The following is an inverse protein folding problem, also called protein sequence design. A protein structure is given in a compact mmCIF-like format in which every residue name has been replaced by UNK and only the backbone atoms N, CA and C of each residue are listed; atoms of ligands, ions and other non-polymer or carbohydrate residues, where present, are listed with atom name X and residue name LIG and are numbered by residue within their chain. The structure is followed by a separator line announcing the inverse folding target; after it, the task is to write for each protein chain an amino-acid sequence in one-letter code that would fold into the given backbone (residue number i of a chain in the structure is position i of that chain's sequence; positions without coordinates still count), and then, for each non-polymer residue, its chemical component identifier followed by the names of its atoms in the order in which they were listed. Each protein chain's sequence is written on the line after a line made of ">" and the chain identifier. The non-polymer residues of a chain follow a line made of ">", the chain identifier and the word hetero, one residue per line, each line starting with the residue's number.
data_IF_669858541161
#
_entry.id   IF_669858541161
#
_cell.length_a   1.000
_cell.length_b   1.000
_cell.length_c   1.000
_cell.angle_alpha   90.00
_cell.angle_beta   90.00
_cell.angle_gamma   90.00
#
_symmetry.space_group_name_H-M   'P 1'
#
loop_
_entity.id
_entity.type
_entity.pdbx_description
1 polymer ?
#
# COMPACT_ATOMS: atom_id res chain seq x y z
N UNK A 1 -18.10 -0.28 30.74
CA UNK A 1 -17.67 1.45 30.85
C UNK A 1 -17.47 1.41 29.36
N UNK A 2 -17.92 2.58 28.27
CA UNK A 2 -18.04 2.29 27.23
C UNK A 2 -16.16 2.80 27.33
N UNK A 3 -15.46 2.46 26.51
CA UNK A 3 -13.83 2.37 26.67
C UNK A 3 -13.91 3.63 25.24
N UNK A 4 -13.24 4.76 26.34
CA UNK A 4 -12.78 5.93 25.41
C UNK A 4 -12.32 5.60 24.41
N UNK A 5 -12.84 6.70 22.59
CA UNK A 5 -12.64 5.78 21.20
C UNK A 5 -11.21 6.82 20.96
N UNK A 6 -10.50 5.47 21.02
CA UNK A 6 -8.98 6.09 20.65
C UNK A 6 -8.59 6.97 19.89
N UNK A 7 -7.86 8.37 20.27
CA UNK A 7 -7.09 8.73 19.07
C UNK A 7 -6.53 8.73 18.31
N UNK A 8 -5.87 9.89 17.00
CA UNK A 8 -5.18 9.11 16.24
C UNK A 8 -3.42 8.50 16.98
N UNK A 9 -3.12 8.99 18.09
CA UNK A 9 -1.91 8.72 18.61
C UNK A 9 -2.01 7.02 19.24
N UNK A 10 -3.29 7.27 19.60
CA UNK A 10 -3.72 6.28 20.41
C UNK A 10 -4.04 4.86 19.30
N UNK A 11 -4.50 4.85 18.24
CA UNK A 11 -4.20 3.90 17.03
C UNK A 11 -2.86 3.11 16.71
N UNK A 12 -2.21 4.56 16.14
CA UNK A 12 -0.86 4.30 16.33
C UNK A 12 0.17 3.57 17.48
N UNK A 13 -0.54 3.80 18.54
CA UNK A 13 0.66 3.45 19.40
C UNK A 13 -0.20 1.76 19.45
N UNK A 14 -1.41 1.88 19.87
CA UNK A 14 -1.97 -0.18 19.62
C UNK A 14 -1.49 -0.67 18.37
N UNK A 15 -1.71 -0.66 16.94
CA UNK A 15 -0.88 -0.82 16.06
C UNK A 15 0.74 -1.42 16.58
N UNK A 16 1.51 -0.03 17.15
CA UNK A 16 2.88 -0.78 17.79
C UNK A 16 2.56 -2.01 18.60
N UNK A 17 2.06 -1.75 19.88
CA UNK A 17 1.71 -2.74 20.61
C UNK A 17 1.21 -4.43 20.02
N UNK A 18 0.33 -4.43 18.74
CA UNK A 18 0.22 -5.36 18.16
C UNK A 18 1.28 -5.97 17.47
N UNK A 19 2.18 -5.01 16.93
CA UNK A 19 3.76 -5.51 16.53
C UNK A 19 4.35 -6.24 17.31
N UNK A 20 4.49 -5.82 18.36
CA UNK A 20 5.51 -5.85 19.67
C UNK A 20 5.12 -7.33 20.37
N UNK A 21 3.47 -6.95 20.71
CA UNK A 21 3.12 -8.87 21.37
C UNK A 21 3.12 -9.74 20.51
N UNK A 22 3.26 -9.50 19.49
CA UNK A 22 3.06 -11.03 18.28
C UNK A 22 4.36 -11.11 17.38
N UNK A 23 5.46 -10.72 17.90
CA UNK A 23 6.35 -10.18 17.20
C UNK A 23 7.10 -10.69 16.52
N UNK A 24 7.26 -12.12 17.19
CA UNK A 24 7.70 -13.40 16.26
C UNK A 24 6.97 -13.61 14.65
N UNK A 25 5.59 -13.40 14.87
CA UNK A 25 4.76 -14.16 13.97
C UNK A 25 4.28 -12.95 13.12
N UNK A 26 4.76 -11.63 13.14
CA UNK A 26 4.69 -10.32 12.76
C UNK A 26 5.89 -10.36 11.86
N UNK A 27 6.95 -10.49 12.58
CA UNK A 27 8.34 -10.59 11.72
C UNK A 27 8.28 -11.70 10.81
N UNK A 28 7.97 -13.31 10.88
CA UNK A 28 7.89 -13.92 9.74
C UNK A 28 6.84 -13.62 9.04
N UNK A 29 5.38 -12.91 9.13
CA UNK A 29 4.60 -12.54 7.56
C UNK A 29 5.47 -10.96 7.12
N UNK A 30 6.07 -10.50 7.57
CA UNK A 30 7.11 -9.35 7.14
C UNK A 30 7.84 -10.30 6.06
N UNK A 31 8.75 -10.69 6.83
CA UNK A 31 9.82 -11.74 5.71
C UNK A 31 9.12 -12.69 4.69
N UNK A 32 8.18 -12.84 5.03
CA UNK A 32 7.09 -13.78 3.92
C UNK A 32 6.88 -13.20 2.73
N UNK A 33 6.51 -11.43 3.05
CA UNK A 33 6.31 -10.40 2.12
C UNK A 33 7.61 -10.31 1.78
N UNK A 34 8.62 -9.42 2.61
CA UNK A 34 9.78 -9.04 2.21
C UNK A 34 10.62 -9.93 0.72
N UNK A 35 10.49 -10.93 0.55
CA UNK A 35 11.32 -12.15 0.34
C UNK A 35 10.85 -12.36 -1.71
N UNK A 36 9.54 -12.09 -1.50
CA UNK A 36 9.14 -12.16 -3.18
C UNK A 36 9.55 -10.52 -3.41
N UNK A 37 8.95 -9.74 -2.90
CA UNK A 37 9.25 -8.29 -3.45
C UNK A 37 11.02 -7.87 -3.69
N UNK A 38 11.84 -8.51 -2.89
CA UNK A 38 13.19 -8.63 -3.33
C UNK A 38 13.65 -9.50 -4.11
N UNK A 39 13.36 -10.73 -4.68
CA UNK A 39 13.68 -11.54 -5.67
C UNK A 39 12.64 -10.71 -6.50
N UNK A 40 11.70 -10.02 -7.02
CA UNK A 40 11.19 -9.30 -8.20
C UNK A 40 12.10 -8.22 -8.47
N UNK A 41 12.84 -7.45 -7.66
CA UNK A 41 13.54 -6.27 -7.78
C UNK A 41 14.79 -6.55 -8.12
N UNK A 42 15.58 -7.92 -7.71
CA UNK A 42 16.90 -8.61 -7.98
C UNK A 42 16.65 -9.00 -9.46
N UNK A 43 15.63 -9.29 -9.68
CA UNK A 43 15.17 -9.90 -11.25
C UNK A 43 15.01 -8.75 -12.25
N UNK A 44 14.62 -8.04 -12.10
CA UNK A 44 14.31 -7.11 -12.23
C UNK A 44 15.30 -5.87 -12.88
N UNK A 45 16.00 -5.97 -11.68
CA UNK A 45 17.98 -5.24 -12.05
C UNK A 45 18.60 -5.99 -13.02
N UNK A 46 18.53 -7.74 -12.77
CA UNK A 46 19.32 -8.58 -13.75
C UNK A 46 19.04 -8.54 -15.23
N UNK A 47 17.53 -8.42 -15.66
CA UNK A 47 16.85 -8.74 -16.85
C UNK A 47 16.21 -7.70 -17.44
N UNK A 48 15.80 -6.53 -17.00
CA UNK A 48 15.28 -5.46 -17.34
C UNK A 48 16.92 -4.67 -17.58
N UNK A 49 17.29 -4.56 -16.20
CA UNK A 49 18.98 -3.59 -16.78
C UNK A 49 19.79 -4.14 -17.81
N UNK A 50 19.47 -5.35 -17.72
CA UNK A 50 20.71 -5.74 -19.11
C UNK A 50 20.02 -5.62 -20.62
N UNK A 51 18.50 -5.75 -20.89
CA UNK A 51 18.33 -5.29 -21.64
C UNK A 51 17.34 -3.75 -22.24
N UNK A 52 17.72 -2.94 -21.49
CA UNK A 52 17.91 -1.65 -21.22
C UNK A 52 19.24 -1.29 -21.74
N UNK A 53 20.17 -1.81 -21.04
CA UNK A 53 21.48 -1.79 -21.72
C UNK A 53 21.76 -2.16 -23.12
N UNK A 54 21.89 -3.05 -23.54
CA UNK A 54 21.26 -3.81 -25.11
C UNK A 54 20.64 -2.72 -26.40
N UNK A 55 19.41 -2.44 -25.42
CA UNK A 55 18.63 -1.38 -26.28
C UNK A 55 19.43 -0.19 -26.53
N UNK A 56 20.31 0.77 -25.58
CA UNK A 56 21.03 1.59 -25.46
C UNK A 56 22.21 1.48 -26.54
N UNK A 57 22.42 0.72 -26.30
CA UNK A 57 24.42 0.26 -26.73
C UNK A 57 23.75 0.46 -28.42
N UNK A 58 22.63 -0.52 -29.15
CA UNK A 58 22.20 -0.90 -30.16
C UNK A 58 21.45 0.85 -30.71
N UNK A 59 20.80 1.32 -29.70
CA UNK A 59 20.38 2.91 -30.51
C UNK A 59 21.97 3.92 -30.87
N UNK A 60 22.47 3.79 -29.78
CA UNK A 60 24.07 4.49 -30.12
C UNK A 60 24.59 3.82 -31.79
N UNK A 61 24.98 2.84 -32.00
CA UNK A 61 25.69 2.25 -32.64
C UNK A 61 24.61 2.09 -34.37
N UNK A 62 23.48 2.87 -34.47
CA UNK A 62 22.63 2.80 -35.28
C UNK A 62 22.72 1.83 -35.87
N UNK A 63 22.42 0.09 -35.20
CA UNK A 63 22.11 -0.87 -35.99
C UNK A 63 20.54 -0.60 -36.07
N UNK A 64 20.39 -1.51 -37.16
CA UNK A 64 18.61 -1.42 -37.12
C UNK A 64 17.98 -1.94 -35.90
N UNK A 65 17.76 -1.55 -34.95
CA UNK A 65 17.12 -2.17 -33.83
C UNK A 65 16.13 -2.82 -34.20
N UNK A 66 16.12 -4.47 -33.43
CA UNK A 66 14.85 -5.12 -33.85
C UNK A 66 13.70 -4.85 -33.20
N UNK A 67 12.77 -4.16 -34.02
CA UNK A 67 11.03 -4.32 -33.43
C UNK A 67 11.00 -5.37 -32.42
N UNK A 68 11.63 -6.56 -32.32
CA UNK A 68 11.57 -7.64 -31.33
C UNK A 68 12.47 -7.23 -29.90
N UNK A 69 13.21 -6.69 -30.16
CA UNK A 69 13.79 -6.34 -28.79
C UNK A 69 13.06 -5.35 -27.91
N UNK A 70 12.96 -3.80 -28.24
CA UNK A 70 11.74 -3.61 -27.69
C UNK A 70 10.37 -4.17 -27.13
N UNK A 71 9.75 -4.65 -28.38
CA UNK A 71 8.72 -5.59 -27.76
C UNK A 71 9.00 -6.83 -26.60
N UNK A 72 10.10 -7.38 -26.80
CA UNK A 72 10.14 -8.17 -25.42
C UNK A 72 10.52 -7.52 -24.26
N UNK A 73 10.88 -5.84 -24.29
CA UNK A 73 11.33 -5.07 -23.34
C UNK A 73 10.22 -4.85 -22.35
N UNK A 74 9.45 -4.59 -23.47
CA UNK A 74 7.90 -3.97 -23.31
C UNK A 74 6.80 -5.48 -21.78
N UNK A 75 7.56 -6.34 -23.27
CA UNK A 75 6.31 -7.47 -22.55
C UNK A 75 7.10 -7.98 -21.18
N UNK A 76 8.36 -7.70 -20.90
CA UNK A 76 9.02 -8.00 -19.60
C UNK A 76 8.52 -7.12 -18.56
N UNK A 77 8.65 -5.43 -18.97
CA UNK A 77 8.14 -4.66 -17.88
C UNK A 77 6.91 -4.63 -17.69
N UNK A 78 5.36 -5.24 -18.58
CA UNK A 78 4.69 -5.51 -17.74
C UNK A 78 4.69 -6.67 -17.19
N UNK A 79 5.39 -7.99 -17.51
CA UNK A 79 5.21 -9.02 -16.60
C UNK A 79 5.78 -9.07 -15.45
N UNK A 80 6.61 -8.16 -14.98
CA UNK A 80 7.11 -7.46 -13.81
C UNK A 80 6.60 -6.60 -12.78
N UNK A 81 5.38 -5.44 -13.72
CA UNK A 81 4.48 -4.74 -12.87
C UNK A 81 3.40 -5.76 -13.10
N UNK A 82 2.90 -6.85 -13.62
CA UNK A 82 2.01 -7.56 -13.17
C UNK A 82 2.43 -8.51 -11.87
N UNK A 83 3.40 -8.89 -11.62
CA UNK A 83 3.92 -10.18 -10.54
C UNK A 83 4.10 -8.75 -9.18
N UNK A 84 4.49 -7.85 -9.49
CA UNK A 84 4.86 -6.36 -8.37
C UNK A 84 3.36 -6.14 -8.23
N UNK A 85 2.33 -5.95 -8.45
CA UNK A 85 0.75 -5.91 -8.49
C UNK A 85 0.16 -7.22 -7.67
N UNK A 86 0.68 -8.46 -7.84
CA UNK A 86 0.30 -9.46 -7.09
C UNK A 86 0.70 -9.53 -5.67
N UNK A 87 2.22 -9.59 -5.43
CA UNK A 87 2.89 -9.73 -4.43
C UNK A 87 1.99 -8.45 -3.63
N UNK A 88 1.68 -7.14 -3.88
CA UNK A 88 1.20 -6.30 -3.12
C UNK A 88 -0.14 -6.48 -2.34
N UNK A 89 -0.82 -7.59 -3.25
CA UNK A 89 -2.52 -7.50 -2.98
C UNK A 89 -2.04 -8.53 -2.03
N UNK A 90 -0.85 -9.68 -2.32
CA UNK A 90 -1.09 -10.89 -1.24
C UNK A 90 -0.19 -10.45 -0.42
N UNK A 91 0.67 -9.61 0.30
CA UNK A 91 1.04 -8.96 0.87
C UNK A 91 0.15 -8.52 1.86
N UNK A 92 -0.58 -7.25 1.25
CA UNK A 92 -1.59 -6.45 2.17
C UNK A 92 -2.53 -7.84 3.05
N UNK A 93 -3.10 -8.61 1.94
CA UNK A 93 -3.79 -9.62 2.31
C UNK A 93 -3.55 -10.49 3.65
N UNK A 94 -2.22 -10.69 3.67
CA UNK A 94 -1.77 -11.46 4.65
C UNK A 94 -1.30 -10.54 5.82
N UNK A 95 -0.93 -9.43 5.48
CA UNK A 95 -1.04 -8.30 6.58
C UNK A 95 -2.08 -8.52 7.59
N UNK A 96 -3.30 -7.79 6.97
CA UNK A 96 -4.58 -7.55 7.23
C UNK A 96 -5.14 -8.53 8.46
N UNK A 97 -4.78 -10.20 7.81
CA UNK A 97 -5.11 -11.15 8.37
C UNK A 97 -4.04 -11.55 9.53
N UNK A 98 -2.94 -11.15 9.18
CA UNK A 98 -2.30 -11.10 10.45
C UNK A 98 -2.58 -10.45 11.88
N UNK A 99 -3.31 -9.33 11.18
CA UNK A 99 -3.34 -7.96 12.54
C UNK A 99 -4.72 -8.12 12.84
N UNK A 100 -5.98 -8.97 12.14
CA UNK A 100 -6.60 -9.29 12.46
C UNK A 100 -6.78 -9.88 13.73
N UNK A 101 -6.25 -11.51 13.07
CA UNK A 101 -6.05 -12.73 14.14
C UNK A 101 -5.01 -12.03 15.12
N UNK A 102 -4.23 -11.44 15.44
CA UNK A 102 -3.12 -10.70 16.35
C UNK A 102 -4.34 -9.74 17.04
N UNK A 103 -4.97 -8.86 16.64
CA UNK A 103 -5.99 -8.28 17.61
C UNK A 103 -6.86 -8.60 18.40
N UNK A 104 -7.58 -9.85 17.92
CA UNK A 104 -8.49 -10.36 18.36
C UNK A 104 -7.75 -11.78 19.45
N UNK A 105 -6.56 -11.72 19.34
CA UNK A 105 -6.03 -12.63 20.18
C UNK A 105 -5.71 -14.16 20.03
N UNK A 106 -6.65 -14.27 18.04
CA UNK A 106 -6.47 -15.68 17.84
C UNK A 106 -4.90 -16.11 17.69
N UNK A 107 -4.79 -17.63 17.74
CA UNK A 107 -3.33 -17.95 17.58
C UNK A 107 -3.30 -18.83 16.26
N UNK A 108 -3.49 -17.86 15.40
CA UNK A 108 -3.22 -18.20 13.58
C UNK A 108 -1.89 -18.73 13.22
N UNK A 109 -1.35 -19.82 12.51
CA UNK A 109 -0.19 -19.89 12.20
C UNK A 109 -0.07 -19.08 10.67
N UNK A 110 1.25 -19.38 10.10
CA UNK A 110 0.94 -17.93 8.41
C UNK A 110 0.28 -19.55 7.36
N UNK A 111 0.27 -20.77 7.81
CA UNK A 111 -0.22 -21.72 6.81
C UNK A 111 -1.73 -21.69 7.02
N UNK A 112 -1.87 -21.36 8.27
CA UNK A 112 -3.76 -21.17 8.28
C UNK A 112 -4.23 -19.48 7.30
N UNK A 113 -3.25 -18.66 7.51
CA UNK A 113 -3.62 -17.35 6.81
C UNK A 113 -3.08 -17.52 5.70
N UNK A 114 -2.65 -18.43 5.14
CA UNK A 114 -2.41 -18.95 3.83
C UNK A 114 -3.54 -19.07 3.25
N UNK A 115 -4.04 -20.11 4.18
CA UNK A 115 -5.29 -20.80 3.53
C UNK A 115 -6.53 -20.23 2.92
N UNK A 116 -6.83 -19.15 4.46
CA UNK A 116 -8.05 -18.54 4.56
C UNK A 116 -7.80 -17.85 3.37
N UNK A 117 -6.36 -16.87 3.12
CA UNK A 117 -6.34 -15.92 1.84
C UNK A 117 -6.87 -16.86 0.64
N UNK A 118 -6.15 -17.63 0.58
CA UNK A 118 -6.79 -19.27 -1.01
C UNK A 118 -8.10 -19.17 -1.00
N UNK A 119 -8.89 -19.48 0.18
CA UNK A 119 -10.30 -19.46 0.11
C UNK A 119 -11.23 -18.11 -0.21
N UNK A 120 -10.33 -17.06 0.30
CA UNK A 120 -11.53 -15.97 0.64
C UNK A 120 -10.63 -14.45 -1.00
N UNK A 121 -9.56 -14.86 -1.30
CA UNK A 121 -8.53 -13.63 -2.24
C UNK A 121 -9.82 -13.27 -2.91
N UNK A 122 -10.83 -13.88 -3.89
CA UNK A 122 -10.78 -13.13 -4.92
C UNK A 122 -12.11 -11.86 -5.03
N UNK A 123 -12.64 -11.81 -3.84
CA UNK A 123 -13.78 -10.60 -3.40
C UNK A 123 -12.74 -9.53 -2.88
N UNK A 124 -11.90 -9.54 -2.02
CA UNK A 124 -10.89 -8.60 -2.06
C UNK A 124 -9.78 -8.35 -3.44
N UNK A 125 -9.35 -9.27 -4.41
CA UNK A 125 -8.78 -9.04 -5.56
C UNK A 125 -9.68 -7.72 -6.29
N UNK A 126 -10.87 -8.55 -6.31
CA UNK A 126 -11.78 -7.09 -6.85
C UNK A 126 -11.75 -5.91 -6.57
N UNK A 127 -11.88 -5.27 -5.06
CA UNK A 127 -12.00 -4.80 -4.31
C UNK A 127 -10.39 -3.59 -4.64
N UNK A 128 -9.14 -4.63 -4.52
CA UNK A 128 -8.08 -4.33 -5.17
C UNK A 128 -8.06 -3.81 -6.22
N UNK A 129 -8.59 -3.70 -7.27
CA UNK A 129 -8.25 -3.33 -8.67
C UNK A 129 -9.49 -2.70 -8.61
N UNK A 130 -10.30 -2.76 -8.08
CA UNK A 130 -11.43 -1.31 -8.49
C UNK A 130 -10.29 0.10 -7.30
N UNK A 131 -9.64 -0.28 -6.41
CA UNK A 131 -9.36 0.93 -5.59
C UNK A 131 -7.67 1.49 -6.40
N UNK A 132 -7.09 0.44 -7.30
CA UNK A 132 -5.99 0.64 -8.02
C UNK A 132 -6.60 1.66 -9.30
N UNK A 133 -7.88 0.95 -10.16
CA UNK A 133 -8.14 1.73 -11.18
C UNK A 133 -8.66 2.92 -10.73
N UNK A 134 -9.44 3.37 -9.46
CA UNK A 134 -9.63 4.63 -8.98
C UNK A 134 -8.66 5.21 -8.61
N UNK A 135 -7.38 5.09 -8.12
CA UNK A 135 -6.22 5.93 -7.36
C UNK A 135 -5.27 5.83 -9.07
N UNK A 136 -5.10 5.34 -9.77
CA UNK A 136 -4.61 4.90 -11.02
C UNK A 136 -5.16 6.57 -12.57
N UNK A 137 -6.83 6.38 -12.06
CA UNK A 137 -7.58 7.87 -12.66
C UNK A 137 -7.52 8.61 -11.74
N UNK A 138 -7.18 9.26 -10.67
CA UNK A 138 -7.31 10.53 -9.97
C UNK A 138 -5.55 10.88 -9.95
N UNK A 139 -4.09 10.13 -10.45
CA UNK A 139 -3.13 10.07 -10.22
C UNK A 139 -2.91 10.83 -12.13
N UNK A 140 -3.95 10.25 -12.94
CA UNK A 140 -3.88 10.66 -14.50
C UNK A 140 -4.41 11.69 -14.40
N UNK A 141 -5.89 12.01 -13.78
CA UNK A 141 -5.98 13.03 -13.46
C UNK A 141 -5.08 14.99 -13.38
N UNK A 142 -4.54 13.92 -12.13
CA UNK A 142 -3.74 15.27 -11.50
C UNK A 142 -3.00 15.54 -12.43
N UNK A 143 -2.06 14.76 -12.97
CA UNK A 143 -0.75 15.06 -14.21
C UNK A 143 -1.42 16.02 -15.23
N UNK A 144 -2.66 15.64 -15.65
CA UNK A 144 -3.22 16.11 -16.82
C UNK A 144 -3.00 17.26 -16.71
N UNK A 145 -4.20 17.55 -15.59
CA UNK A 145 -4.40 18.97 -14.97
C UNK A 145 -3.51 20.14 -14.67
N UNK A 146 -2.49 19.23 -14.40
CA UNK A 146 -1.08 20.17 -13.79
C UNK A 146 -0.05 20.80 -14.70
N UNK A 147 0.06 19.75 -15.80
CA UNK A 147 0.32 19.97 -17.44
C UNK A 147 -0.11 20.77 -18.09
N UNK A 148 -1.34 20.93 -18.20
CA UNK A 148 -2.40 21.79 -19.11
C UNK A 148 -2.12 23.28 -18.31
N UNK A 149 -2.17 23.25 -17.58
CA UNK A 149 -2.16 25.15 -16.48
C UNK A 149 -0.88 24.78 -16.81
N UNK A 150 0.85 24.67 -17.16
CA UNK A 150 1.98 24.38 -17.22
C UNK A 150 1.92 25.28 -19.07
N UNK A 151 0.98 24.64 -19.92
CA UNK A 151 0.96 24.52 -20.80
C UNK A 151 0.62 25.99 -21.78
N UNK A 152 -0.24 26.71 -20.34
CA UNK A 152 -1.25 28.07 -21.21
C UNK A 152 -0.09 29.28 -21.17
N UNK A 153 1.00 29.45 -20.08
CA UNK A 153 1.97 30.34 -20.65
C UNK A 153 3.37 29.90 -19.88
N UNK A 154 4.17 29.78 -20.25
CA UNK A 154 5.13 28.57 -19.68
C UNK A 154 5.95 30.05 -18.60
N UNK A 155 6.03 30.84 -19.16
CA UNK A 155 7.03 31.78 -18.51
C UNK A 155 6.38 33.41 -17.52
N UNK A 156 4.91 32.79 -17.39
CA UNK A 156 4.23 34.00 -16.16
C UNK A 156 4.31 33.08 -14.87
N UNK A 157 5.00 33.92 -13.84
CA UNK A 157 5.10 33.82 -12.87
C UNK A 157 3.82 33.33 -11.96
N UNK A 158 2.46 34.08 -12.82
CA UNK A 158 0.91 33.79 -12.47
C UNK A 158 0.47 32.09 -12.34
N UNK A 159 0.62 31.69 -14.16
CA UNK A 159 0.97 30.45 -13.54
C UNK A 159 1.58 29.76 -13.13
N UNK A 160 2.91 29.31 -12.76
CA UNK A 160 3.39 29.03 -11.91
C UNK A 160 3.37 28.70 -10.34
N UNK A 161 2.71 29.71 -10.08
CA UNK A 161 1.74 29.85 -8.65
C UNK A 161 0.79 29.00 -8.97
N UNK A 162 -0.38 29.13 -9.94
CA UNK A 162 -1.52 28.31 -10.08
C UNK A 162 -1.39 27.10 -9.73
N UNK A 163 -0.42 26.70 -10.73
CA UNK A 163 0.47 25.35 -11.10
C UNK A 163 0.65 24.50 -9.44
N UNK A 164 1.71 25.08 -8.88
CA UNK A 164 2.07 24.77 -7.33
C UNK A 164 0.59 25.03 -6.34
N UNK A 165 -0.05 25.59 -6.20
CA UNK A 165 -1.41 25.83 -5.85
C UNK A 165 -2.30 24.50 -6.24
N UNK A 166 -2.26 24.20 -7.74
CA UNK A 166 -3.33 22.97 -7.39
C UNK A 166 -2.72 21.70 -7.50
N UNK A 167 -0.86 21.78 -7.51
CA UNK A 167 -0.59 20.75 -6.63
C UNK A 167 -0.53 20.27 -5.56
N UNK A 168 -0.61 21.55 -4.65
CA UNK A 168 -0.43 21.12 -3.31
C UNK A 168 -1.68 20.86 -2.86
N UNK A 169 -3.20 21.44 -3.48
CA UNK A 169 -4.35 21.30 -3.51
C UNK A 169 -5.01 19.42 -3.63
N UNK A 170 -4.49 19.14 -4.81
CA UNK A 170 -3.92 17.32 -5.10
C UNK A 170 -3.11 16.56 -4.08
N UNK A 171 -2.58 17.26 -3.55
CA UNK A 171 -1.16 16.14 -2.86
C UNK A 171 -1.81 15.95 -1.35
N UNK A 172 -2.94 17.15 -0.83
CA UNK A 172 -3.72 16.87 0.32
C UNK A 172 -4.91 16.47 0.39
N UNK A 173 -5.64 16.29 -1.26
CA UNK A 173 -7.02 15.72 -1.78
C UNK A 173 -6.94 14.10 -1.28
N UNK A 174 -5.47 13.70 -1.83
CA UNK A 174 -4.87 12.26 -2.00
C UNK A 174 -4.83 11.46 -0.59
N UNK A 175 -4.18 11.98 0.13
CA UNK A 175 -4.33 11.10 1.85
C UNK A 175 -5.89 10.83 2.19
N UNK A 176 -6.74 11.38 1.50
CA UNK A 176 -8.29 11.40 2.27
C UNK A 176 -9.12 10.36 1.15
N UNK A 177 -8.53 10.28 -0.11
CA UNK A 177 -9.21 9.50 -0.73
C UNK A 177 -8.28 7.74 -0.49
N UNK A 178 -7.29 8.15 -0.18
CA UNK A 178 -6.36 6.83 0.16
C UNK A 178 -6.70 6.17 1.68
N UNK A 179 -7.14 7.34 2.57
CA UNK A 179 -7.88 6.46 3.65
C UNK A 179 -8.77 5.44 3.65
N UNK A 180 -9.62 6.03 2.76
CA UNK A 180 -10.71 5.92 2.59
C UNK A 180 -10.81 4.24 1.53
N UNK A 181 -9.93 4.48 0.57
CA UNK A 181 -9.52 2.93 -0.08
C UNK A 181 -9.13 1.74 0.82
N UNK A 182 -7.59 2.78 1.57
CA UNK A 182 -6.70 1.66 2.07
C UNK A 182 -8.20 0.74 3.23
N UNK A 183 -9.62 1.56 3.89
CA UNK A 183 -10.42 1.20 4.63
C UNK A 183 -11.14 0.23 4.32
N UNK A 184 -11.35 0.74 2.88
CA UNK A 184 -12.21 -0.25 1.66
C UNK A 184 -11.10 -1.78 1.59
N UNK A 185 -10.40 -2.02 1.42
CA UNK A 185 -9.66 -3.02 1.00
C UNK A 185 -9.32 -3.83 2.59
N UNK A 186 -8.78 -3.18 3.87
CA UNK A 186 -9.50 -3.71 4.94
C UNK A 186 -11.14 -4.05 5.01
N UNK A 187 -12.03 -3.53 4.88
CA UNK A 187 -13.22 -4.23 4.77
C UNK A 187 -13.68 -5.16 3.81
N UNK A 188 -12.84 -5.41 2.52
CA UNK A 188 -13.39 -6.01 2.14
C UNK A 188 -12.12 -7.27 2.31
N UNK A 189 -11.66 -7.31 2.95
CA UNK A 189 -10.91 -8.72 3.47
C UNK A 189 -11.78 -9.38 4.63
N UNK A 190 -11.93 -8.60 5.69
CA UNK A 190 -12.65 -8.55 6.98
C UNK A 190 -14.09 -9.21 7.24
N UNK A 191 -15.04 -8.31 5.95
CA UNK A 191 -16.64 -8.24 5.36
C UNK A 191 -16.34 -9.49 4.24
N UNK A 192 -17.57 -10.08 4.65
CA UNK A 192 -18.17 -11.43 2.91
C UNK A 192 -18.94 -10.65 2.09
N UNK A 193 -19.52 -9.52 2.50
CA UNK A 193 -20.73 -9.03 2.16
C UNK A 193 -19.95 -7.36 1.47
N UNK A 194 -18.81 -6.60 1.20
CA UNK A 194 -18.44 -5.28 1.28
C UNK A 194 -17.25 -5.40 0.14
N UNK A 195 -17.46 -6.10 -1.30
CA UNK A 195 -16.58 -6.14 -2.01
C UNK A 195 -16.82 -5.17 -3.24
N UNK A 196 -15.46 -4.84 -3.67
CA UNK A 196 -15.41 -3.79 -5.10
C UNK A 196 -15.78 -2.29 -4.85
N UNK A 197 -16.94 -1.39 -5.36
CA UNK A 197 -17.44 -0.65 -5.04
C UNK A 197 -17.95 -0.35 -4.04
N UNK A 198 -18.94 -1.43 -3.55
CA UNK A 198 -19.85 -1.40 -2.19
C UNK A 198 -19.18 -1.57 -1.21
N UNK A 199 -17.91 -2.16 -0.99
CA UNK A 199 -16.55 -1.20 0.09
C UNK A 199 -15.99 -0.23 0.48
N UNK A 200 -16.08 0.10 -1.32
CA UNK A 200 -15.58 1.75 -0.92
C UNK A 200 -17.06 2.61 -0.51
N UNK A 201 -18.32 2.45 -0.75
CA UNK A 201 -19.16 2.81 0.11
C UNK A 201 -19.40 2.78 1.41
N UNK A 202 -18.43 1.47 1.46
CA UNK A 202 -19.09 0.95 3.08
C UNK A 202 -17.87 1.96 4.20
N UNK A 203 -16.74 1.53 3.44
CA UNK A 203 -15.59 2.26 4.16
C UNK A 203 -15.91 4.48 4.33
N UNK A 204 -16.63 4.87 3.42
CA UNK A 204 -17.10 6.10 3.46
C UNK A 204 -18.11 6.58 4.85
N UNK A 205 -19.12 5.35 4.50
CA UNK A 205 -19.90 5.26 5.58
C UNK A 205 -19.37 5.36 6.67
N UNK A 206 -18.26 4.13 6.94
CA UNK A 206 -17.73 3.95 8.67
C UNK A 206 -16.42 4.68 8.65
N UNK A 207 -16.28 5.67 8.25
CA UNK A 207 -15.29 6.71 8.07
C UNK A 207 -15.57 8.27 8.07
N UNK A 208 -17.41 8.31 8.03
CA UNK A 208 -18.21 9.44 7.89
C UNK A 208 -18.22 10.13 9.55
N UNK A 209 -18.01 9.62 10.38
CA UNK A 209 -17.85 10.05 12.27
C UNK A 209 -16.18 10.56 12.21
N UNK A 210 -15.47 9.87 11.66
CA UNK A 210 -13.94 9.81 11.75
C UNK A 210 -13.14 10.26 10.96
N UNK A 211 -13.58 10.81 9.68
CA UNK A 211 -12.60 11.64 8.52
C UNK A 211 -11.83 12.47 9.02
N UNK A 212 -11.43 13.69 9.69
CA UNK A 212 -10.60 13.81 10.11
C UNK A 212 -9.12 13.41 10.93
N UNK A 213 -10.06 11.98 11.86
CA UNK A 213 -8.84 11.28 12.17
C UNK A 213 -8.16 9.95 10.73
N UNK A 214 -9.41 9.75 10.08
CA UNK A 214 -8.63 9.17 8.98
C UNK A 214 -7.54 9.76 7.79
N UNK A 215 -7.72 10.70 7.98
CA UNK A 215 -7.28 11.62 6.84
C UNK A 215 -5.70 12.10 7.64
N UNK A 216 -5.63 12.56 9.28
CA UNK A 216 -4.48 12.78 9.54
C UNK A 216 -3.65 11.23 9.68
N UNK A 217 -3.91 10.21 10.22
CA UNK A 217 -3.43 9.11 10.17
C UNK A 217 -2.72 8.37 8.80
N UNK A 218 -3.42 8.87 7.98
CA UNK A 218 -3.08 8.15 6.47
C UNK A 218 -1.89 9.51 5.90
N UNK A 219 -2.31 10.94 6.30
CA UNK A 219 -1.52 11.66 6.08
C UNK A 219 0.34 11.76 6.85
N UNK A 220 0.09 11.19 8.14
CA UNK A 220 1.27 10.80 8.53
C UNK A 220 1.92 9.45 8.07
N UNK A 221 0.83 8.15 7.50
CA UNK A 221 2.01 7.47 7.20
C UNK A 221 2.34 7.81 5.80
N UNK A 222 1.71 8.52 5.47
CA UNK A 222 1.88 9.13 3.88
C UNK A 222 3.36 9.94 4.07
N UNK A 223 3.16 10.97 4.88
CA UNK A 223 4.48 11.78 5.27
C UNK A 223 5.80 10.89 5.26
N UNK A 224 5.57 9.93 6.06
CA UNK A 224 6.72 8.93 6.38
C UNK A 224 7.09 8.23 5.50
N UNK A 225 6.03 7.84 4.04
CA UNK A 225 6.38 7.20 2.93
C UNK A 225 7.24 8.04 1.73
N UNK A 226 7.02 9.17 1.72
CA UNK A 226 7.16 10.32 0.79
C UNK A 226 9.01 10.53 0.22
N UNK A 227 9.62 10.31 1.72
CA UNK A 227 10.79 10.72 1.23
C UNK A 227 11.75 9.75 0.64
N UNK A 228 11.09 8.10 1.10
CA UNK A 228 11.36 6.85 0.60
C UNK A 228 11.29 7.01 -1.15
N UNK A 229 9.87 7.65 -1.45
CA UNK A 229 9.53 7.46 -3.03
C UNK A 229 10.73 8.57 -3.56
N UNK A 230 10.70 9.83 -3.08
CA UNK A 230 11.32 10.73 -3.68
C UNK A 230 13.23 10.13 -3.82
N UNK A 231 13.31 9.42 -2.71
CA UNK A 231 15.07 8.62 -2.58
C UNK A 231 15.12 7.85 -3.47
N UNK A 232 13.79 6.52 -3.98
CA UNK A 232 13.79 6.14 -5.27
C UNK A 232 13.92 6.64 -6.94
N UNK A 233 13.11 7.83 -7.02
CA UNK A 233 12.85 8.86 -7.69
C UNK A 233 14.72 8.78 -8.01
N UNK A 234 14.72 10.01 -7.10
CA UNK A 234 16.14 10.58 -7.61
C UNK A 234 17.73 9.65 -7.91
N UNK A 235 17.13 8.58 -7.71
CA UNK A 235 18.48 7.34 -7.97
C UNK A 235 18.10 6.31 -8.95
N UNK A 236 16.90 6.72 -9.37
CA UNK A 236 16.37 6.27 -10.45
C UNK A 236 16.63 6.90 -11.99
N UNK A 237 17.06 8.68 -11.49
CA UNK A 237 17.54 9.18 -12.81
C UNK A 237 18.82 9.82 -12.50
N UNK A 238 19.34 9.55 -11.57
CA UNK A 238 20.98 10.19 -11.44
C UNK A 238 21.62 8.72 -12.31
N UNK A 239 21.79 9.30 -13.87
CA UNK A 239 22.51 9.01 -14.57
C UNK A 239 24.16 9.01 -14.66
N UNK A 240 24.66 9.61 -13.31
CA UNK A 240 26.04 9.80 -12.73
C UNK A 240 26.22 8.87 -12.61
N UNK A 241 27.60 8.10 -13.15
CA UNK A 241 28.48 6.97 -12.65
C UNK A 241 29.19 7.22 -10.99
N UNK A 242 28.90 8.26 -10.98
CA UNK A 242 29.48 8.42 -9.31
C UNK A 242 29.38 6.90 -8.50
N UNK A 243 28.35 6.13 -8.63
CA UNK A 243 27.97 5.33 -7.43
C UNK A 243 28.37 4.21 -8.31
N UNK A 244 29.36 3.31 -7.91
CA UNK A 244 29.22 2.30 -8.57
C UNK A 244 28.40 1.22 -8.17
N UNK A 245 28.06 0.10 -9.37
CA UNK A 245 26.52 -0.83 -9.27
C UNK A 245 25.93 -1.41 -8.47
N UNK A 246 27.29 -2.09 -7.29
CA UNK A 246 26.80 -2.40 -5.87
C UNK A 246 25.85 -1.01 -4.83
N UNK A 247 26.65 -0.34 -4.92
CA UNK A 247 25.87 1.14 -4.03
C UNK A 247 24.44 1.33 -5.11
N UNK A 248 24.20 1.08 -6.08
CA UNK A 248 22.87 1.80 -6.52
C UNK A 248 22.28 0.45 -6.48
N UNK A 249 22.58 -0.89 -6.29
CA UNK A 249 22.14 -1.71 -5.88
C UNK A 249 21.59 -2.33 -4.54
N UNK A 250 22.39 -1.94 -4.03
CA UNK A 250 22.02 -2.13 -1.94
C UNK A 250 21.33 -0.95 -1.23
N UNK A 251 20.85 0.47 -2.36
CA UNK A 251 20.01 1.58 -1.96
C UNK A 251 18.84 1.37 -2.44
N UNK A 252 18.40 0.34 -3.90
CA UNK A 252 17.08 -0.07 -4.77
C UNK A 252 16.62 -0.90 -3.37
N UNK A 253 17.39 -1.96 -2.77
CA UNK A 253 17.24 -2.94 -2.10
C UNK A 253 16.62 -2.50 -0.68
N UNK A 254 17.65 -1.15 -0.32
CA UNK A 254 17.25 -0.41 1.21
C UNK A 254 15.58 0.06 1.18
N UNK A 255 15.50 0.87 0.11
CA UNK A 255 14.35 1.18 -0.05
C UNK A 255 13.13 0.46 -0.65
N UNK A 256 13.16 -0.70 -1.08
CA UNK A 256 12.72 -1.62 -1.32
C UNK A 256 11.94 -2.02 0.27
N UNK A 257 12.81 -2.31 0.71
CA UNK A 257 12.70 -2.68 2.60
C UNK A 257 11.67 -1.68 2.68
N UNK A 258 11.89 -0.65 2.97
CA UNK A 258 11.75 0.39 3.30
C UNK A 258 9.89 0.36 2.88
N UNK A 259 10.09 0.25 1.85
CA UNK A 259 8.59 0.57 1.05
C UNK A 259 7.49 -0.53 1.44
N UNK A 260 8.07 -1.53 1.82
CA UNK A 260 7.29 -3.16 2.10
C UNK A 260 7.05 -2.88 3.54
N UNK A 261 7.77 -2.34 4.37
CA UNK A 261 7.69 -1.88 5.73
C UNK A 261 6.67 -0.86 5.95
N UNK A 262 6.92 -0.04 5.01
CA UNK A 262 5.61 1.20 5.05
C UNK A 262 4.15 0.16 4.99
N UNK A 263 4.04 -0.14 3.52
CA UNK A 263 2.82 -0.40 3.25
C UNK A 263 2.61 -1.80 4.38
N UNK A 264 2.92 -2.37 4.81
CA UNK A 264 2.76 -3.65 6.01
C UNK A 264 2.07 -2.51 7.81
N UNK A 265 3.19 -1.53 7.57
CA UNK A 265 2.64 -0.76 8.73
C UNK A 265 1.52 -0.33 8.44
N UNK A 266 1.03 0.67 7.28
CA UNK A 266 0.32 1.47 7.38
C UNK A 266 -1.34 0.65 6.97
N UNK A 267 -1.04 -0.84 6.63
CA UNK A 267 -2.68 -2.06 6.55
C UNK A 267 -2.38 -2.46 7.83
N UNK A 268 -1.76 -2.60 8.84
CA UNK A 268 -1.68 -2.72 10.38
C UNK A 268 -2.87 -1.61 10.62
N UNK A 269 -2.00 -0.58 10.90
CA UNK A 269 -2.65 0.70 11.32
C UNK A 269 -4.19 0.71 11.07
N UNK A 270 -4.30 0.65 9.30
CA UNK A 270 -5.75 0.91 9.09
C UNK A 270 -6.00 -0.20 9.52
N UNK A 271 -5.79 -1.24 10.05
CA UNK A 271 -6.88 -2.82 11.12
C UNK A 271 -7.39 -2.39 11.92
N UNK A 272 -6.70 -1.71 13.02
CA UNK A 272 -6.81 -0.95 14.13
C UNK A 272 -8.15 0.23 14.10
N UNK A 273 -7.68 0.76 12.99
CA UNK A 273 -8.46 2.33 12.97
C UNK A 273 -10.29 1.62 12.11
N UNK A 274 -10.16 -0.21 11.62
CA UNK A 274 -11.05 -0.54 11.34
C UNK A 274 -12.03 -0.51 12.75
N UNK A 275 -11.07 -1.54 13.74
CA UNK A 275 -11.90 -2.39 14.35
C UNK A 275 -12.15 -1.09 15.29
N UNK A 276 -11.74 0.01 15.23
CA UNK A 276 -12.14 1.23 16.45
C UNK A 276 -13.08 1.69 15.84
N UNK A 277 -13.29 2.10 14.41
CA UNK A 277 -14.61 2.88 13.95
C UNK A 277 -15.81 1.56 13.90
N UNK A 278 -15.61 0.06 13.77
CA UNK A 278 -16.74 -0.85 13.92
C UNK A 278 -17.15 -0.51 15.35
N UNK A 279 -16.38 -0.87 16.49
CA UNK A 279 -16.72 -0.40 18.06
C UNK A 279 -17.15 0.70 18.37
N UNK A 280 -17.20 1.82 17.44
CA UNK A 280 -17.85 3.47 17.85
C UNK A 280 -19.30 3.23 17.12
N UNK A 281 -19.42 2.63 16.17
CA UNK A 281 -20.82 2.25 15.48
C UNK A 281 -21.80 1.44 16.05
N UNK A 282 -21.29 0.42 17.41
CA UNK A 282 -21.96 -0.17 17.99
C UNK A 282 -22.08 -1.29 17.24
N UNK A 283 -21.94 -1.76 16.26
CA UNK A 283 -21.84 -3.60 15.30
C UNK A 283 -20.82 -4.16 15.90
N UNK A 284 -21.23 -5.18 16.57
CA UNK A 284 -21.12 -6.03 17.35
C UNK A 284 -19.82 -6.87 16.15
N UNK A 285 -18.44 -6.96 16.80
CA UNK A 285 -17.24 -7.31 15.88
C UNK A 285 -17.12 -8.69 15.44
N UNK A 286 -18.25 -9.50 14.31
CA UNK A 286 -18.30 -10.74 14.03
C UNK A 286 -17.77 -10.44 12.74
N UNK A 287 -16.20 -11.22 12.89
CA UNK A 287 -15.14 -11.10 11.92
C UNK A 287 -15.56 -12.86 11.97
N UNK A 288 -15.48 -12.78 10.65
CA UNK A 288 -15.57 -13.90 10.02
C UNK A 288 -14.66 -14.36 9.39
N UNK A 289 -13.37 -14.18 10.04
CA UNK A 289 -12.02 -15.48 9.25
C UNK A 289 -12.63 -16.96 8.86
N UNK A 290 -12.35 -17.29 7.85
CA UNK A 290 -12.97 -18.31 6.67
C UNK A 290 -12.63 -19.65 7.43
N UNK A 291 -12.61 -19.84 8.37
CA UNK A 291 -12.98 -20.87 9.54
C UNK A 291 -13.00 -20.64 10.72
N UNK A 292 -14.52 -20.97 11.08
CA UNK A 292 -14.55 -21.13 12.53
C UNK A 292 -15.09 -19.73 13.35
N UNK A 293 -16.19 -19.64 13.75
CA UNK A 293 -17.14 -18.45 14.72
C UNK A 293 -16.40 -18.47 15.67
N UNK A 294 -15.61 -17.36 16.07
CA UNK A 294 -14.95 -17.01 17.11
C UNK A 294 -16.00 -15.84 17.47
N UNK A 295 -16.99 -15.82 18.87
CA UNK A 295 -17.34 -15.02 19.28
C UNK A 295 -16.09 -14.23 20.42
N UNK A 296 -15.50 -13.15 19.78
CA UNK A 296 -14.61 -12.35 21.39
C UNK A 296 -15.46 -12.26 22.92
N UNK A 297 -13.91 -13.28 23.80
CA UNK A 297 -14.98 -12.89 25.21
C UNK A 297 -14.72 -11.87 25.68
N UNK A 298 -15.89 -11.40 26.77
CA UNK A 298 -15.60 -10.09 27.12
C UNK A 298 -14.57 -10.20 28.27
N UNK A 299 -13.68 -8.89 28.24
CA UNK A 299 -12.81 -8.55 28.99
C UNK A 299 -13.20 -9.11 30.76
N UNK A 300 -12.45 -9.90 31.16
CA UNK A 300 -12.45 -10.33 32.63
C UNK A 300 -11.72 -8.27 33.14
N UNK A 301 -12.97 -8.16 34.08
CA UNK A 301 -12.09 -7.31 35.25
C UNK A 301 -11.41 -8.07 36.35
N UNK A 302 -10.04 -7.58 36.24
CA UNK A 302 -9.14 -7.67 36.90
C UNK A 302 -9.25 -6.31 38.37
N UNK A 303 -9.64 -7.22 39.41
CA UNK A 303 -9.76 -5.60 40.26
C UNK A 303 -8.09 -4.94 41.08
N UNK A 304 -8.33 -4.06 41.02
CA UNK A 304 -6.93 -3.69 41.97
C UNK A 304 -7.74 -2.58 43.03
#
# INVERSE_FOLDING_TARGET
>A
MVATPLNVIGILREAITILARNGKFMLQVMLTILFPFSLIGLLHYLLAGFLIENVEDSYEKNSPLGQKDVRTLIGLELAFFAAFFFVCFFGIMLTIHASASSYLGQNMGLNDLISSIHYAWKKPLITWLCVSLFTLTYAVLAIVLIKLVSLLDPNSYAIHLWGWFLTILAALFYPYLDASCTLALVISVLENDSCGTKGLKRSEKLIRGRKIQGFLLMFILTALVVPIYVLLYVTATDDDDELGPFAQFAFRFVATVLFCLSKFFVSVVFTVFYYECKQSEGERVVVELGVGYSLAPHKLDVEF
#
